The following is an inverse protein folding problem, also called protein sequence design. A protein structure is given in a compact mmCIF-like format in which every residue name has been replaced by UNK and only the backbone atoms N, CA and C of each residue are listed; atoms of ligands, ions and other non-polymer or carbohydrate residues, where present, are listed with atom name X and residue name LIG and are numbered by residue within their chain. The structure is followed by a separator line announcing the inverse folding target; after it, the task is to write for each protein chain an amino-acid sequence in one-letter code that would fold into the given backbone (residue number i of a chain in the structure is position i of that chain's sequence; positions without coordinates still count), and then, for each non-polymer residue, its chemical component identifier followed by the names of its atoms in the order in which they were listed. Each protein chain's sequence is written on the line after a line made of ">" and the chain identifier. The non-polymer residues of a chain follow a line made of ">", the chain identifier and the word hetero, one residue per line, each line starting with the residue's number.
data_IF_670765948159
#
_entry.id   IF_670765948159
#
_cell.length_a   1.000
_cell.length_b   1.000
_cell.length_c   1.000
_cell.angle_alpha   90.00
_cell.angle_beta   90.00
_cell.angle_gamma   90.00
#
_symmetry.space_group_name_H-M   'P 1'
#
loop_
_entity.id
_entity.type
_entity.pdbx_description
1 polymer ?
#
# COMPACT_ATOMS: atom_id res chain seq x y z
N UNK A 1 -6.41 -7.18 -5.48
CA UNK A 1 -7.19 -6.20 -5.01
C UNK A 1 -8.24 -5.11 -5.50
N UNK A 2 -9.39 -5.28 -5.61
CA UNK A 2 -10.53 -4.07 -6.97
C UNK A 2 -11.19 -3.65 -5.60
N UNK A 3 -11.68 -2.36 -6.13
CA UNK A 3 -12.25 -1.51 -5.43
C UNK A 3 -13.87 -1.98 -5.35
N UNK A 4 -14.14 -2.23 -6.54
CA UNK A 4 -15.79 -3.35 -6.70
C UNK A 4 -16.14 -4.48 -5.97
N UNK A 5 -14.68 -5.19 -5.41
CA UNK A 5 -15.07 -6.43 -4.60
C UNK A 5 -14.91 -5.96 -2.81
N UNK A 6 -14.61 -4.11 -2.86
CA UNK A 6 -14.02 -3.41 -1.31
C UNK A 6 -13.23 -4.07 -0.66
N UNK A 7 -11.90 -5.25 -1.42
CA UNK A 7 -10.87 -5.83 -0.80
C UNK A 7 -9.40 -4.91 -0.97
N UNK A 8 -9.73 -3.44 -1.10
CA UNK A 8 -8.43 -2.61 -1.38
C UNK A 8 -8.10 -2.63 -0.51
N UNK A 9 -6.60 -2.14 -0.27
CA UNK A 9 -6.32 -0.77 0.63
C UNK A 9 -5.94 0.49 -0.37
N UNK A 10 -6.39 1.66 0.31
CA UNK A 10 -6.42 2.96 0.07
C UNK A 10 -5.06 3.56 0.56
N UNK A 11 -4.63 4.15 -0.52
CA UNK A 11 -3.26 4.96 -0.61
C UNK A 11 -3.46 6.23 1.00
N UNK A 12 -4.44 7.02 0.46
CA UNK A 12 -4.74 7.77 1.57
C UNK A 12 -6.01 7.56 2.36
N UNK A 13 -6.16 6.71 3.01
CA UNK A 13 -7.39 6.03 3.95
C UNK A 13 -6.85 7.07 5.22
N UNK A 14 -7.98 7.31 5.30
CA UNK A 14 -7.31 7.83 7.05
C UNK A 14 -7.11 6.45 7.99
N UNK A 15 -6.69 7.25 9.28
CA UNK A 15 -5.98 5.82 10.00
C UNK A 15 -6.82 4.88 10.53
N UNK A 16 -7.91 5.16 10.35
CA UNK A 16 -9.20 4.39 11.15
C UNK A 16 -9.93 3.54 9.86
N UNK A 17 -9.85 4.20 9.26
CA UNK A 17 -10.09 3.19 7.89
C UNK A 17 -8.72 1.99 7.21
N UNK A 18 -8.03 2.78 7.17
CA UNK A 18 -6.65 1.84 6.88
C UNK A 18 -6.70 0.34 7.95
N UNK A 19 -6.59 0.78 9.12
CA UNK A 19 -6.75 -0.01 10.34
C UNK A 19 -7.69 -0.94 9.95
N UNK A 20 -9.06 -0.51 10.27
CA UNK A 20 -10.07 -1.68 9.30
C UNK A 20 -9.75 -2.55 7.89
N UNK A 21 -9.81 -2.00 7.12
CA UNK A 21 -9.12 -2.68 5.80
C UNK A 21 -7.91 -3.99 6.41
N UNK A 22 -6.75 -3.60 7.17
CA UNK A 22 -6.01 -4.08 7.33
C UNK A 22 -6.77 -5.60 8.40
N UNK A 23 -7.21 -4.97 9.50
CA UNK A 23 -8.10 -6.11 10.17
C UNK A 23 -8.94 -6.99 9.63
N UNK A 24 -9.25 -6.67 8.52
CA UNK A 24 -10.30 -7.23 7.47
C UNK A 24 -9.36 -8.63 6.41
N UNK A 25 -7.91 -8.52 6.82
CA UNK A 25 -7.39 -9.41 5.57
C UNK A 25 -7.59 -11.03 6.00
N UNK A 26 -7.95 -11.67 5.07
CA UNK A 26 -8.28 -13.05 5.70
C UNK A 26 -7.06 -13.85 5.79
N UNK A 27 -6.96 -14.32 6.79
CA UNK A 27 -5.73 -15.29 6.89
C UNK A 27 -7.03 -16.92 7.50
N UNK A 28 -6.41 -18.02 7.74
CA UNK A 28 -6.33 -19.16 7.95
C UNK A 28 -6.80 -19.17 9.54
N UNK A 29 -7.52 -20.16 10.09
CA UNK A 29 -7.54 -20.38 11.01
C UNK A 29 -6.82 -20.72 12.19
N UNK A 30 -5.54 -20.87 12.16
CA UNK A 30 -4.34 -21.01 13.14
C UNK A 30 -4.29 -20.08 14.22
N UNK A 31 -4.00 -21.16 15.77
CA UNK A 31 -4.03 -20.65 16.98
C UNK A 31 -3.04 -19.83 16.91
N UNK A 32 -2.97 -18.65 18.12
CA UNK A 32 -1.74 -17.61 18.45
C UNK A 32 -0.15 -18.29 18.54
N UNK A 33 -0.74 -19.58 19.36
CA UNK A 33 0.88 -20.33 19.49
C UNK A 33 1.24 -21.26 18.04
N UNK A 34 0.90 -21.80 17.61
CA UNK A 34 0.39 -22.60 16.38
C UNK A 34 1.90 -21.51 14.98
N UNK A 35 2.46 -22.56 14.71
CA UNK A 35 2.97 -22.01 13.78
C UNK A 35 2.52 -22.05 12.18
N UNK A 36 2.95 -20.70 11.57
CA UNK A 36 2.37 -20.02 10.35
C UNK A 36 2.85 -20.32 9.39
N UNK A 37 2.34 -20.05 8.28
CA UNK A 37 2.81 -20.50 6.99
C UNK A 37 2.63 -19.09 6.39
N UNK A 38 4.42 -17.94 5.98
CA UNK A 38 4.33 -16.73 5.59
C UNK A 38 4.11 -17.12 4.07
N UNK A 39 4.83 -17.93 3.46
CA UNK A 39 4.56 -17.96 1.95
C UNK A 39 2.73 -18.14 1.34
N UNK A 40 1.80 -18.45 2.51
CA UNK A 40 0.55 -18.90 2.34
C UNK A 40 -0.24 -17.62 2.77
N UNK A 41 0.00 -16.81 3.22
CA UNK A 41 -0.68 -15.90 4.48
C UNK A 41 0.17 -14.32 3.72
N UNK A 42 -1.54 -14.30 3.12
CA UNK A 42 -2.10 -12.57 2.54
C UNK A 42 -1.66 -11.47 3.35
N UNK A 43 -1.66 -11.65 4.55
CA UNK A 43 -0.32 -10.21 5.68
C UNK A 43 0.67 -10.37 5.46
N UNK A 44 1.33 -11.32 5.36
CA UNK A 44 2.82 -11.55 5.32
C UNK A 44 3.08 -11.26 3.54
N UNK A 45 2.59 -11.53 2.44
CA UNK A 45 2.55 -11.08 1.03
C UNK A 45 2.44 -9.63 0.93
N UNK A 46 1.59 -8.37 1.80
CA UNK A 46 2.12 -7.39 2.00
C UNK A 46 3.09 -7.12 2.65
N UNK A 47 3.65 -7.65 3.81
CA UNK A 47 4.48 -7.04 4.52
C UNK A 47 6.47 -7.35 3.62
N UNK A 48 6.20 -8.23 3.05
CA UNK A 48 7.29 -8.63 2.06
C UNK A 48 7.11 -7.55 1.14
N UNK A 49 6.08 -6.51 0.69
CA UNK A 49 6.44 -5.71 -0.28
C UNK A 49 6.87 -4.44 0.30
N UNK A 50 6.55 -4.40 1.25
CA UNK A 50 6.23 -2.47 1.98
C UNK A 50 7.49 -2.34 3.20
N UNK A 51 8.45 -3.75 3.62
CA UNK A 51 9.37 -3.54 4.47
C UNK A 51 10.49 -3.92 3.77
N UNK A 52 11.32 -3.65 4.96
CA UNK A 52 13.18 -3.71 4.42
C UNK A 52 13.40 -5.46 4.70
N UNK A 53 14.03 -6.28 3.96
CA UNK A 53 14.84 -7.31 3.96
C UNK A 53 14.83 -8.11 5.41
N UNK A 54 15.28 -6.72 6.11
CA UNK A 54 15.90 -7.31 7.95
C UNK A 54 14.84 -7.19 8.41
N UNK A 55 13.44 -6.54 8.44
CA UNK A 55 12.24 -6.45 8.99
C UNK A 55 11.79 -7.53 8.57
N UNK A 56 11.30 -8.29 7.26
CA UNK A 56 10.88 -9.16 6.53
C UNK A 56 11.29 -10.69 7.33
N UNK A 57 12.69 -10.56 7.63
CA UNK A 57 12.92 -11.86 7.81
C UNK A 57 12.89 -11.92 9.97
N UNK A 58 12.86 -10.76 9.98
CA UNK A 58 12.57 -10.93 12.02
C UNK A 58 11.02 -11.45 11.51
N UNK A 59 9.43 -11.07 11.04
CA UNK A 59 9.06 -10.93 11.28
C UNK A 59 8.63 -12.62 11.06
N UNK A 60 9.30 -13.41 9.44
CA UNK A 60 9.37 -14.56 9.26
C UNK A 60 9.57 -15.40 10.02
N UNK A 61 10.43 -15.16 10.75
CA UNK A 61 10.81 -15.98 12.34
C UNK A 61 10.06 -15.89 13.07
N UNK A 62 9.40 -14.95 13.32
CA UNK A 62 8.23 -14.99 14.45
C UNK A 62 6.88 -15.76 13.84
N UNK A 63 6.84 -15.91 12.86
CA UNK A 63 5.61 -16.89 11.85
C UNK A 63 5.95 -18.38 12.07
N UNK A 64 7.31 -18.67 11.89
CA UNK A 64 7.87 -20.21 12.52
C UNK A 64 8.03 -20.25 14.04
N UNK A 65 7.78 -19.67 14.72
CA UNK A 65 8.19 -19.79 16.12
C UNK A 65 6.97 -20.71 16.91
N UNK A 66 7.15 -22.27 16.93
CA UNK A 66 5.80 -22.51 18.51
C UNK A 66 5.79 -22.19 19.23
N UNK A 67 4.82 -21.89 19.75
CA UNK A 67 4.80 -20.86 21.11
C UNK A 67 5.39 -19.66 21.14
N UNK A 68 5.17 -18.96 20.11
CA UNK A 68 5.99 -17.66 20.01
C UNK A 68 5.19 -16.66 20.74
N UNK A 69 3.86 -16.65 20.64
CA UNK A 69 2.70 -15.66 20.99
C UNK A 69 2.53 -14.76 19.61
N UNK A 70 2.74 -15.12 18.74
CA UNK A 70 2.92 -14.36 17.77
C UNK A 70 1.65 -14.96 16.41
N UNK A 71 0.24 -14.44 16.93
CA UNK A 71 -0.89 -14.36 16.21
C UNK A 71 -0.99 -13.90 14.71
N UNK A 72 -2.18 -13.82 14.26
CA UNK A 72 -2.16 -12.89 13.30
C UNK A 72 -2.97 -11.34 13.32
N UNK A 73 -2.79 -11.10 14.90
CA UNK A 73 -3.53 -9.90 14.55
C UNK A 73 -2.43 -9.04 15.01
N UNK A 74 -1.42 -10.00 15.36
CA UNK A 74 0.24 -9.13 15.82
C UNK A 74 0.98 -8.90 14.30
N UNK A 75 0.65 -9.54 13.13
CA UNK A 75 1.19 -9.44 12.25
C UNK A 75 0.31 -8.23 11.15
N UNK A 76 -0.51 -8.15 11.45
CA UNK A 76 -1.84 -7.11 11.15
C UNK A 76 -1.34 -6.00 11.89
N UNK A 77 -0.89 -5.87 13.02
CA UNK A 77 -0.17 -4.62 13.40
C UNK A 77 0.69 -3.98 13.05
N UNK A 78 1.96 -4.97 13.03
CA UNK A 78 3.29 -5.20 12.21
C UNK A 78 2.80 -4.45 10.95
N UNK A 79 1.72 -4.81 9.56
CA UNK A 79 1.69 -4.39 8.83
C UNK A 79 0.93 -3.06 8.46
N UNK A 80 0.09 -2.70 9.75
CA UNK A 80 -0.52 -1.37 9.74
C UNK A 80 0.75 -0.11 10.12
N UNK A 81 1.68 -0.19 10.74
CA UNK A 81 2.99 0.20 11.35
C UNK A 81 3.70 0.77 10.04
N UNK A 82 3.71 -0.57 9.21
CA UNK A 82 5.10 -0.75 8.16
C UNK A 82 4.01 0.21 7.15
N UNK A 83 3.00 0.10 6.70
CA UNK A 83 2.20 0.92 6.07
C UNK A 83 2.10 2.35 6.54
N UNK A 84 2.00 2.64 7.62
CA UNK A 84 1.98 4.02 8.03
C UNK A 84 3.08 4.63 7.93
N UNK A 85 4.68 3.92 8.40
CA UNK A 85 5.41 4.79 8.20
C UNK A 85 6.11 4.66 6.58
N UNK A 86 5.46 4.06 5.68
CA UNK A 86 5.66 3.64 4.27
C UNK A 86 5.39 5.36 3.54
N UNK A 87 3.54 5.16 3.70
CA UNK A 87 2.76 5.78 3.20
C UNK A 87 2.61 7.75 3.54
N UNK A 88 3.77 7.55 4.97
CA UNK A 88 3.77 9.03 5.53
C UNK A 88 4.08 10.06 4.30
N UNK A 89 4.99 9.98 4.11
CA UNK A 89 5.74 11.27 3.34
C UNK A 89 4.67 11.24 1.56
N UNK A 90 4.54 10.59 1.29
CA UNK A 90 3.43 10.69 0.15
C UNK A 90 2.05 11.33 0.59
N UNK A 91 1.52 11.10 1.97
CA UNK A 91 -0.10 11.70 2.58
C UNK A 91 0.52 13.23 2.93
N UNK A 92 1.78 13.33 3.08
CA UNK A 92 2.27 14.70 3.74
C UNK A 92 2.51 15.26 2.22
N UNK A 93 3.35 14.68 1.01
CA UNK A 93 2.75 15.66 -0.21
C UNK A 93 1.49 15.97 -0.33
N UNK A 94 0.75 14.80 -0.55
CA UNK A 94 -0.58 15.03 -1.05
C UNK A 94 -1.23 16.29 -0.17
N UNK A 95 -1.44 16.33 0.75
CA UNK A 95 -1.64 17.58 1.58
C UNK A 95 -1.10 18.63 1.07
N UNK A 96 -0.16 19.19 0.74
CA UNK A 96 0.88 20.12 0.41
C UNK A 96 -0.10 20.50 -1.18
N UNK A 97 -0.07 19.42 -1.56
CA UNK A 97 -0.55 19.56 -3.28
C UNK A 97 -2.14 20.02 -3.34
N UNK A 98 -3.02 19.47 -2.04
CA UNK A 98 -4.09 19.83 -1.96
C UNK A 98 -4.44 21.39 -1.36
N UNK A 99 -3.20 21.81 -0.74
CA UNK A 99 -3.48 23.24 -0.13
C UNK A 99 -3.25 23.86 -1.45
N UNK A 100 -2.69 23.85 -2.24
CA UNK A 100 -1.97 24.44 -3.70
C UNK A 100 -3.11 23.99 -5.17
N UNK A 101 -4.71 23.89 -5.32
CA UNK A 101 -5.11 22.84 -6.13
C UNK A 101 -4.48 24.18 -7.57
N UNK A 102 -4.00 25.33 -7.68
CA UNK A 102 -3.50 25.81 -8.88
C UNK A 102 -2.14 25.34 -9.91
N UNK A 103 -1.27 24.67 -8.57
CA UNK A 103 -0.12 23.65 -8.70
C UNK A 103 -0.58 22.64 -9.85
N UNK A 104 -1.76 21.79 -9.46
CA UNK A 104 -2.22 20.57 -10.46
C UNK A 104 -2.74 21.15 -11.79
N UNK A 105 -3.55 22.10 -11.64
CA UNK A 105 -4.03 22.49 -13.15
C UNK A 105 -2.76 23.54 -14.12
N UNK A 106 -1.83 23.56 -13.31
CA UNK A 106 -0.74 24.43 -14.12
C UNK A 106 -0.02 22.83 -14.68
N UNK A 107 -0.06 21.96 -13.72
CA UNK A 107 0.71 20.72 -14.29
C UNK A 107 0.03 20.08 -15.78
N UNK A 108 -1.35 20.12 -15.26
CA UNK A 108 -2.57 19.03 -16.56
C UNK A 108 -2.36 20.42 -17.47
N UNK A 109 -2.29 21.33 -17.58
CA UNK A 109 -2.33 22.37 -18.98
C UNK A 109 -0.48 22.25 -19.26
N UNK A 110 0.71 22.34 -18.60
CA UNK A 110 1.44 21.80 -19.13
C UNK A 110 1.76 20.52 -19.45
N UNK A 111 1.28 19.41 -19.43
CA UNK A 111 1.58 17.75 -20.32
C UNK A 111 0.50 18.32 -21.25
N UNK A 112 -0.59 18.94 -21.35
CA UNK A 112 -1.43 18.81 -22.54
C UNK A 112 -1.06 19.60 -23.71
N UNK A 113 0.03 20.66 -23.47
CA UNK A 113 0.43 21.75 -24.26
C UNK A 113 1.71 20.79 -25.24
N UNK A 114 2.74 19.75 -24.55
CA UNK A 114 3.77 19.09 -24.79
C UNK A 114 2.57 17.84 -25.53
N UNK A 115 1.82 17.30 -25.06
CA UNK A 115 1.15 16.31 -25.77
C UNK A 115 0.65 16.93 -27.48
N UNK A 116 -0.28 18.04 -27.15
CA UNK A 116 -0.84 18.83 -28.46
C UNK A 116 0.10 19.15 -29.75
N UNK A 117 1.73 19.86 -29.15
CA UNK A 117 2.96 20.11 -30.00
C UNK A 117 3.42 18.61 -30.89
N UNK A 118 2.97 17.47 -30.02
CA UNK A 118 3.39 16.43 -31.14
C UNK A 118 2.56 15.76 -31.78
N UNK A 119 1.30 16.52 -31.40
CA UNK A 119 -0.07 15.55 -32.08
C UNK A 119 0.15 16.56 -33.40
N UNK A 120 0.09 18.07 -33.54
CA UNK A 120 0.31 18.85 -34.39
C UNK A 120 1.68 17.98 -35.79
N UNK A 121 2.53 18.17 -35.07
CA UNK A 121 3.59 17.24 -35.79
C UNK A 121 3.32 16.12 -36.31
N UNK A 122 2.69 15.18 -35.82
CA UNK A 122 2.22 14.06 -36.42
C UNK A 122 1.23 14.23 -37.63
N UNK A 123 0.29 15.04 -37.17
CA UNK A 123 -0.70 15.53 -37.84
C UNK A 123 -0.30 15.84 -39.34
N UNK A 124 0.70 16.70 -39.68
CA UNK A 124 1.29 17.18 -41.04
C UNK A 124 1.91 15.78 -41.83
N UNK A 125 2.48 14.70 -41.24
CA UNK A 125 2.46 13.47 -41.59
C UNK A 125 1.62 13.26 -42.67
N UNK A 126 0.24 13.10 -41.59
CA UNK A 126 -0.64 12.28 -42.10
C UNK A 126 -1.86 12.87 -43.12
N UNK A 127 -1.41 14.58 -43.04
CA UNK A 127 -2.55 15.21 -44.12
C UNK A 127 -1.74 15.90 -44.84
#
# INVERSE_FOLDING_TARGET
>A
MSKSYGNFIGLFDDEKTLKKRIMSIVTDSLGVDDIKNPDTCNVFALINVFTTPERREAIRAKYLTPNGGYGYGHAKLELLEILTEYLRPYRENREQILKNPALVEQKLQQGAKIMNERLDEIMKEVI
#
